data_IF_741345722253
#
_entry.id   IF_741345722253
#
_cell.length_a   1.000
_cell.length_b   1.000
_cell.length_c   1.000
_cell.angle_alpha   90.00
_cell.angle_beta   90.00
_cell.angle_gamma   90.00
#
_symmetry.space_group_name_H-M   'P 1'
#
loop_
_entity.id
_entity.type
_entity.pdbx_description
1 polymer ?
#
# COMPACT_ATOMS: atom_id res chain seq x y z
N UNK A 1 33.14 -54.17 57.47
CA UNK A 1 33.04 -55.79 57.39
C UNK A 1 32.87 -56.27 56.65
N UNK A 2 32.91 -56.37 55.33
CA UNK A 2 33.17 -58.21 54.69
C UNK A 2 31.73 -58.99 54.78
N UNK A 3 31.61 -59.22 53.48
CA UNK A 3 31.98 -60.06 52.34
C UNK A 3 31.04 -59.30 51.22
N UNK A 4 31.07 -59.29 49.96
CA UNK A 4 31.78 -59.98 48.52
C UNK A 4 31.38 -61.31 48.20
N UNK A 5 30.73 -60.97 47.21
CA UNK A 5 30.83 -62.03 45.98
C UNK A 5 29.92 -61.41 44.40
N UNK A 6 30.98 -60.63 43.44
CA UNK A 6 31.51 -61.23 42.33
C UNK A 6 30.29 -62.18 41.64
N UNK A 7 30.17 -61.46 40.15
CA UNK A 7 30.63 -61.94 39.01
C UNK A 7 29.72 -61.10 38.27
N UNK A 8 30.98 -60.69 36.93
CA UNK A 8 31.08 -59.99 35.61
C UNK A 8 30.39 -60.94 34.82
N UNK A 9 29.65 -61.08 33.84
CA UNK A 9 29.93 -61.29 32.42
C UNK A 9 28.85 -60.40 31.19
N UNK A 10 29.89 -59.87 30.61
CA UNK A 10 29.26 -58.90 29.22
C UNK A 10 29.60 -60.36 28.39
N UNK A 11 29.50 -60.14 26.72
CA UNK A 11 28.67 -59.11 26.33
C UNK A 11 27.64 -59.53 25.33
N UNK A 12 27.09 -58.44 24.45
CA UNK A 12 26.85 -58.56 23.10
C UNK A 12 25.62 -59.26 22.11
N UNK A 13 24.82 -58.19 21.66
CA UNK A 13 23.93 -58.34 20.54
C UNK A 13 22.76 -59.59 20.32
N UNK A 14 21.46 -58.87 20.12
CA UNK A 14 20.95 -58.66 19.21
C UNK A 14 19.67 -57.46 19.03
N UNK A 15 19.66 -56.91 18.52
CA UNK A 15 18.29 -56.48 17.74
C UNK A 15 17.06 -56.93 18.11
N UNK A 16 16.07 -56.36 18.52
CA UNK A 16 14.82 -55.31 17.61
C UNK A 16 13.86 -54.66 18.53
N UNK A 17 13.61 -53.42 17.99
CA UNK A 17 12.65 -52.89 17.24
C UNK A 17 11.35 -53.13 18.66
N UNK A 18 11.34 -51.82 19.17
CA UNK A 18 9.86 -51.61 19.37
C UNK A 18 10.25 -50.11 20.39
N UNK A 19 10.19 -49.31 19.02
CA UNK A 19 9.85 -47.53 19.57
C UNK A 19 8.20 -47.10 18.61
N UNK A 20 7.65 -47.17 19.23
CA UNK A 20 5.98 -46.74 17.76
C UNK A 20 6.16 -45.63 17.59
N UNK A 21 5.53 -46.01 16.37
CA UNK A 21 5.61 -44.54 15.28
C UNK A 21 4.89 -43.86 15.99
N UNK A 22 5.07 -42.08 16.60
CA UNK A 22 3.93 -41.33 16.74
C UNK A 22 4.38 -40.94 15.08
N UNK A 23 3.16 -40.64 14.74
CA UNK A 23 2.70 -39.96 13.57
C UNK A 23 2.92 -38.33 13.77
N UNK A 24 3.94 -38.06 13.54
CA UNK A 24 3.81 -36.24 13.57
C UNK A 24 3.25 -36.16 12.41
N UNK A 25 1.68 -35.65 11.87
CA UNK A 25 1.10 -35.63 11.22
C UNK A 25 1.76 -33.92 10.48
N UNK A 26 2.01 -33.44 8.92
CA UNK A 26 2.72 -32.36 8.96
C UNK A 26 1.77 -31.47 9.36
N UNK A 27 2.70 -30.73 10.45
CA UNK A 27 2.28 -29.31 10.77
C UNK A 27 2.07 -28.33 9.55
N UNK A 28 1.17 -28.12 9.52
CA UNK A 28 0.70 -27.03 8.08
C UNK A 28 1.28 -25.91 8.39
N UNK A 29 2.78 -25.79 7.95
CA UNK A 29 3.37 -24.42 8.63
C UNK A 29 2.68 -23.42 7.41
N UNK A 30 1.90 -22.45 8.40
CA UNK A 30 1.28 -21.45 7.51
C UNK A 30 1.86 -20.50 6.58
N UNK A 31 2.26 -20.90 5.37
CA UNK A 31 2.89 -20.28 4.21
C UNK A 31 2.43 -19.02 4.78
N UNK A 32 3.36 -18.05 4.93
CA UNK A 32 2.90 -17.01 4.87
C UNK A 32 3.00 -16.28 3.26
N UNK A 33 1.72 -16.65 2.80
CA UNK A 33 2.01 -16.12 1.21
C UNK A 33 2.34 -15.08 0.93
N UNK A 34 3.48 -14.21 0.23
CA UNK A 34 3.97 -13.29 -0.08
C UNK A 34 3.57 -12.78 -0.90
N UNK A 35 2.17 -12.57 -0.95
CA UNK A 35 1.13 -11.77 -2.22
C UNK A 35 -0.41 -11.41 -1.27
N UNK A 36 -0.11 -11.31 -0.10
CA UNK A 36 -1.63 -11.36 1.29
C UNK A 36 -1.57 -9.33 1.04
N UNK A 37 -0.73 -8.70 0.23
CA UNK A 37 -1.38 -7.10 -0.18
C UNK A 37 -1.78 -6.65 -0.93
N UNK A 38 -1.56 -7.31 -1.55
CA UNK A 38 -2.33 -6.86 -3.07
C UNK A 38 -3.77 -5.99 -3.05
N UNK A 39 -4.21 -4.83 -3.33
CA UNK A 39 -5.00 -3.89 -3.49
C UNK A 39 -5.84 -4.64 -4.54
N UNK A 40 -7.24 -4.34 -4.57
CA UNK A 40 -7.94 -4.78 -5.70
C UNK A 40 -9.00 -4.30 -5.89
N UNK A 41 -9.78 -4.09 -6.89
CA UNK A 41 -10.95 -3.33 -7.37
C UNK A 41 -12.05 -3.41 -6.68
N UNK A 42 -12.06 -4.69 -6.40
CA UNK A 42 -13.60 -5.58 -5.45
C UNK A 42 -13.57 -5.05 -3.82
N UNK A 43 -11.99 -4.53 -3.49
CA UNK A 43 -11.59 -4.17 -2.48
C UNK A 43 -11.90 -3.07 -1.87
N UNK A 44 -11.73 -1.96 -2.60
CA UNK A 44 -11.66 -0.73 -3.19
C UNK A 44 -13.95 -0.31 -3.42
N UNK A 45 -14.16 -1.26 -4.21
CA UNK A 45 -15.15 -0.56 -4.41
C UNK A 45 -16.17 -1.00 -3.28
N UNK A 46 -16.30 -2.28 -2.43
CA UNK A 46 -16.11 -2.24 -0.87
C UNK A 46 -16.28 -1.54 0.12
N UNK A 47 -15.17 -0.36 0.49
CA UNK A 47 -14.99 0.11 1.28
C UNK A 47 -15.21 1.57 0.91
N UNK A 48 -15.82 1.82 -0.42
CA UNK A 48 -15.33 3.44 -0.95
C UNK A 48 -16.92 3.92 -2.03
N UNK A 49 -17.81 2.53 -2.04
CA UNK A 49 -18.51 2.49 -2.85
C UNK A 49 -17.98 2.30 -4.70
N UNK A 50 -18.90 1.99 -5.67
CA UNK A 50 -18.57 2.04 -6.89
C UNK A 50 -18.55 3.44 -7.67
N UNK A 51 -19.67 4.43 -7.35
CA UNK A 51 -18.81 5.30 -7.67
C UNK A 51 -18.02 6.93 -7.19
N UNK A 52 -17.07 5.73 -6.28
CA UNK A 52 -16.36 6.89 -5.48
C UNK A 52 -14.63 6.05 -6.08
N UNK A 53 -14.93 5.04 -6.88
CA UNK A 53 -13.38 4.71 -7.49
C UNK A 53 -13.33 5.02 -8.74
N UNK A 54 -12.38 5.86 -8.99
CA UNK A 54 -12.01 6.65 -10.26
C UNK A 54 -10.40 5.41 -11.40
N UNK A 55 -11.54 5.74 -11.99
CA UNK A 55 -10.18 4.01 -13.34
C UNK A 55 -9.46 5.16 -13.97
N UNK A 56 -8.73 5.23 -14.43
CA UNK A 56 -7.72 5.87 -15.24
C UNK A 56 -7.04 5.10 -16.79
N UNK A 57 -8.03 5.17 -17.70
CA UNK A 57 -7.40 4.90 -18.72
C UNK A 57 -6.39 4.63 -19.60
N UNK A 58 -5.82 3.38 -20.13
CA UNK A 58 -4.60 4.19 -20.37
C UNK A 58 -4.70 4.48 -21.89
N UNK A 59 -3.94 5.54 -22.23
CA UNK A 59 -3.71 6.33 -23.53
C UNK A 59 -2.29 6.02 -23.39
N UNK A 60 -1.95 5.67 -24.98
CA UNK A 60 -0.87 5.66 -26.08
C UNK A 60 0.08 7.09 -25.16
N UNK A 61 -0.31 8.24 -25.26
CA UNK A 61 0.01 9.30 -24.92
C UNK A 61 0.81 9.43 -23.13
N UNK A 62 0.07 8.54 -22.52
CA UNK A 62 0.36 8.28 -20.64
C UNK A 62 1.35 7.27 -20.75
N UNK A 63 3.20 8.01 -20.24
CA UNK A 63 3.83 7.04 -20.08
C UNK A 63 3.91 6.55 -18.71
N UNK A 64 3.07 6.20 -18.20
CA UNK A 64 3.08 5.36 -17.23
C UNK A 64 4.17 4.15 -17.17
N UNK A 65 5.07 3.65 -16.22
CA UNK A 65 5.62 2.75 -16.01
C UNK A 65 4.25 1.64 -15.39
N UNK A 66 4.82 0.03 -16.42
CA UNK A 66 3.74 -0.85 -16.83
C UNK A 66 2.87 -1.27 -15.00
N UNK A 67 3.23 -1.30 -14.07
CA UNK A 67 2.54 -1.37 -12.68
C UNK A 67 1.34 -0.20 -12.52
N UNK A 68 1.95 0.94 -12.64
CA UNK A 68 1.10 2.02 -12.09
C UNK A 68 -0.13 2.45 -13.61
N UNK A 69 0.30 1.97 -14.75
CA UNK A 69 -0.43 1.77 -15.77
C UNK A 69 -1.69 0.89 -15.58
N UNK A 70 -1.22 -0.12 -14.70
CA UNK A 70 -2.32 -1.15 -15.12
C UNK A 70 -3.17 -1.11 -13.57
N UNK A 71 -2.67 -0.76 -12.39
CA UNK A 71 -3.14 -0.32 -11.61
C UNK A 71 -4.12 0.63 -11.72
N UNK A 72 -3.77 1.78 -12.30
CA UNK A 72 -5.00 2.66 -12.34
C UNK A 72 -5.86 2.46 -12.94
N UNK A 73 -5.73 1.73 -13.96
CA UNK A 73 -6.79 1.22 -15.21
C UNK A 73 -7.53 -0.12 -14.80
N UNK A 74 -7.35 -0.49 -13.68
CA UNK A 74 -8.25 -1.88 -13.78
C UNK A 74 -8.20 -1.97 -11.82
N UNK A 75 -7.90 -1.58 -11.16
CA UNK A 75 -8.16 -1.18 -9.79
C UNK A 75 -8.93 0.20 -9.93
N UNK A 76 -8.00 0.88 -10.01
CA UNK A 76 -8.49 2.79 -9.96
C UNK A 76 -8.04 3.18 -8.26
N UNK A 77 -8.00 4.97 -8.26
CA UNK A 77 -7.69 4.92 -7.00
C UNK A 77 -9.02 5.50 -6.51
N UNK A 78 -9.38 5.52 -5.27
CA UNK A 78 -10.61 6.23 -4.02
C UNK A 78 -10.56 7.70 -4.84
N UNK A 79 -12.01 7.87 -4.81
CA UNK A 79 -12.42 9.38 -4.75
C UNK A 79 -13.16 10.01 -3.68
N UNK A 80 -12.87 11.09 -2.73
CA UNK A 80 -13.37 10.83 -1.26
C UNK A 80 -13.62 12.13 -1.30
N UNK A 81 -14.27 12.57 0.12
CA UNK A 81 -14.37 14.38 0.21
C UNK A 81 -13.20 15.07 0.43
N UNK A 82 -12.09 14.29 1.03
CA UNK A 82 -10.64 14.84 1.35
C UNK A 82 -9.80 14.92 0.36
N UNK A 83 -9.97 13.51 -0.45
CA UNK A 83 -9.38 13.72 -1.94
C UNK A 83 -10.17 13.70 -2.94
N UNK A 84 -9.64 14.65 -3.93
CA UNK A 84 -10.85 14.50 -5.08
C UNK A 84 -9.70 14.64 -6.32
N UNK A 85 -10.02 13.26 -6.82
CA UNK A 85 -9.11 12.75 -8.08
C UNK A 85 -9.63 13.58 -9.38
N UNK A 86 -8.28 14.09 -10.24
CA UNK A 86 -8.67 14.81 -11.10
C UNK A 86 -10.03 14.92 -12.34
N UNK A 87 -10.37 13.49 -12.13
CA UNK A 87 -11.49 13.24 -13.19
C UNK A 87 -13.07 13.89 -12.74
N UNK A 88 -12.98 14.05 -11.57
CA UNK A 88 -14.19 14.65 -10.34
C UNK A 88 -13.77 16.53 -10.48
N UNK A 89 -12.85 17.12 -10.70
CA UNK A 89 -12.24 18.16 -10.94
C UNK A 89 -13.13 18.70 -12.03
N UNK A 90 -14.17 19.44 -11.87
CA UNK A 90 -14.98 20.20 -12.83
C UNK A 90 -14.64 20.11 -13.74
N UNK A 91 -15.57 19.81 -15.05
CA UNK A 91 -15.41 19.96 -16.40
C UNK A 91 -15.66 20.94 -17.58
N UNK A 92 -15.51 22.04 -16.71
CA UNK A 92 -15.86 23.27 -17.82
C UNK A 92 -14.31 23.71 -18.17
N UNK A 93 -13.16 23.45 -17.00
CA UNK A 93 -11.45 23.70 -17.26
C UNK A 93 -11.10 22.76 -16.61
N UNK A 94 -10.82 21.86 -17.36
CA UNK A 94 -10.19 20.71 -16.48
C UNK A 94 -8.96 21.31 -16.59
N UNK A 95 -8.27 21.16 -15.30
CA UNK A 95 -6.76 21.41 -15.12
C UNK A 95 -5.67 20.30 -15.99
N UNK A 96 -4.80 21.07 -16.54
CA UNK A 96 -3.71 20.16 -17.24
C UNK A 96 -3.43 19.05 -16.38
N UNK A 97 -3.28 17.77 -17.26
CA UNK A 97 -2.65 16.44 -17.15
C UNK A 97 -1.48 16.58 -16.39
N UNK A 98 -0.61 17.43 -17.03
CA UNK A 98 0.79 17.54 -16.81
C UNK A 98 1.52 18.26 -15.48
N UNK A 99 2.05 18.22 -14.84
CA UNK A 99 2.80 19.28 -13.74
C UNK A 99 2.94 20.22 -14.83
N UNK A 100 3.80 20.54 -15.54
CA UNK A 100 4.54 21.93 -16.27
C UNK A 100 3.45 22.33 -16.72
N UNK A 101 2.52 21.63 -17.78
CA UNK A 101 1.39 22.63 -18.34
C UNK A 101 0.74 22.83 -17.27
N UNK A 102 0.20 22.63 -15.70
CA UNK A 102 -0.24 23.05 -14.74
C UNK A 102 0.33 24.49 -14.14
N UNK A 103 2.15 24.41 -13.87
CA UNK A 103 2.60 25.46 -13.47
C UNK A 103 2.80 26.61 -14.43
N UNK A 104 2.61 26.66 -15.69
CA UNK A 104 2.47 27.12 -16.80
C UNK A 104 1.21 28.23 -16.68
N UNK A 105 -0.18 27.39 -16.38
CA UNK A 105 -1.11 28.37 -16.28
C UNK A 105 -1.08 29.88 -14.23
N UNK A 106 -0.03 29.24 -13.42
CA UNK A 106 -0.16 30.27 -12.99
C UNK A 106 1.24 30.86 -12.65
N UNK A 107 2.31 30.93 -13.78
CA UNK A 107 3.33 31.53 -14.06
C UNK A 107 4.33 31.22 -13.24
N UNK A 108 4.51 29.82 -12.61
CA UNK A 108 5.56 29.61 -12.34
C UNK A 108 6.41 28.88 -12.28
N UNK A 109 7.34 28.15 -12.21
CA UNK A 109 8.63 27.67 -12.69
C UNK A 109 8.69 26.09 -12.12
N UNK A 110 8.62 24.98 -13.23
CA UNK A 110 7.88 23.65 -12.89
C UNK A 110 9.80 23.17 -13.60
N UNK A 111 9.86 22.24 -12.59
CA UNK A 111 11.59 21.64 -13.02
C UNK A 111 11.56 20.93 -14.42
N UNK A 112 12.45 20.94 -14.95
CA UNK A 112 12.08 20.30 -15.82
C UNK A 112 12.26 19.00 -15.98
N UNK A 113 12.40 18.03 -15.22
CA UNK A 113 12.70 16.39 -14.54
C UNK A 113 11.37 15.85 -13.43
N UNK A 114 10.41 17.13 -13.94
CA UNK A 114 9.18 17.33 -12.91
C UNK A 114 8.32 17.40 -14.43
N UNK A 115 8.12 18.10 -14.93
CA UNK A 115 7.24 18.65 -15.82
C UNK A 115 6.20 17.75 -16.53
N UNK A 116 6.81 16.73 -16.58
CA UNK A 116 6.11 15.55 -16.83
C UNK A 116 5.13 14.66 -16.34
N UNK A 117 5.31 15.41 -15.12
CA UNK A 117 4.74 14.48 -13.82
C UNK A 117 3.47 14.33 -14.00
N UNK A 118 2.34 13.56 -13.40
CA UNK A 118 1.08 13.73 -13.83
C UNK A 118 0.42 14.03 -12.59
N UNK A 119 -0.95 14.63 -13.15
CA UNK A 119 -2.11 15.19 -11.60
C UNK A 119 -2.68 14.20 -11.51
N UNK A 120 -2.67 13.56 -10.20
CA UNK A 120 -4.12 12.71 -10.39
C UNK A 120 -5.23 13.35 -9.07
N UNK A 121 -4.85 14.12 -8.52
CA UNK A 121 -5.99 15.06 -8.02
C UNK A 121 -5.09 16.05 -6.53
N UNK A 122 -6.46 16.17 -5.60
CA UNK A 122 -5.93 17.17 -4.49
C UNK A 122 -6.73 16.39 -3.24
N UNK A 123 -5.50 16.26 -2.39
CA UNK A 123 -5.39 16.10 -1.17
C UNK A 123 -5.87 17.10 -0.12
N UNK A 124 -7.00 17.32 -0.05
CA UNK A 124 -7.62 19.58 0.34
C UNK A 124 -6.13 20.40 -0.43
N UNK A 125 -5.34 21.09 0.27
CA UNK A 125 -4.66 22.25 -1.13
C UNK A 125 -3.43 21.54 -1.35
N UNK A 126 -3.29 20.28 -1.37
CA UNK A 126 -2.26 19.61 -1.28
C UNK A 126 -2.51 18.84 -3.28
N UNK A 127 -1.40 19.21 -4.28
CA UNK A 127 -1.92 18.77 -5.70
C UNK A 127 -1.22 17.68 -5.46
N UNK A 128 -1.65 16.47 -5.53
CA UNK A 128 -0.80 15.09 -5.91
C UNK A 128 -0.85 14.60 -7.18
N UNK A 129 0.72 14.27 -7.72
CA UNK A 129 1.17 14.07 -8.53
C UNK A 129 2.09 12.51 -8.59
N UNK A 130 1.85 12.33 -9.89
CA UNK A 130 2.82 10.80 -9.87
C UNK A 130 3.68 10.84 -11.03
N UNK A 131 5.09 10.25 -10.74
CA UNK A 131 6.01 10.14 -11.01
C UNK A 131 5.99 9.02 -12.22
N UNK A 132 6.01 9.51 -14.13
CA UNK A 132 5.20 8.47 -14.48
C UNK A 132 6.46 7.08 -14.91
N UNK A 133 7.59 7.81 -14.39
CA UNK A 133 9.16 6.67 -14.66
C UNK A 133 8.94 5.48 -13.95
N UNK A 134 9.05 6.28 -12.63
CA UNK A 134 8.80 5.52 -11.50
C UNK A 134 7.99 4.80 -10.81
N UNK A 135 6.85 5.56 -10.85
CA UNK A 135 5.13 5.23 -10.31
C UNK A 135 5.18 6.12 -8.73
N UNK A 136 6.35 6.75 -8.56
CA UNK A 136 6.00 7.08 -7.04
C UNK A 136 5.50 8.28 -7.29
N UNK A 137 4.63 8.79 -5.82
CA UNK A 137 3.25 9.89 -5.50
C UNK A 137 3.96 10.58 -5.16
N UNK A 138 4.03 12.00 -5.65
CA UNK A 138 3.93 13.18 -4.87
C UNK A 138 3.63 14.27 -4.30
N UNK A 139 3.54 14.89 -3.00
CA UNK A 139 2.55 15.88 -2.62
C UNK A 139 3.59 17.48 -3.24
N UNK A 140 2.49 18.11 -3.95
CA UNK A 140 2.90 19.98 -3.74
C UNK A 140 1.78 20.27 -3.19
N UNK A 141 1.86 20.58 -1.58
CA UNK A 141 1.37 21.59 -0.97
C UNK A 141 1.48 23.36 -1.67
N UNK A 142 0.12 23.94 -1.18
CA UNK A 142 0.44 25.39 -1.61
C UNK A 142 1.40 26.24 -1.10
N UNK A 143 2.18 25.70 0.15
CA UNK A 143 3.15 26.59 0.25
C UNK A 143 4.69 26.55 0.15
N UNK A 144 4.56 25.59 -0.77
CA UNK A 144 5.84 24.74 -0.65
C UNK A 144 6.56 24.44 -2.19
N UNK A 145 7.22 25.30 -2.56
CA UNK A 145 7.95 25.33 -3.31
C UNK A 145 8.37 23.96 -4.31
N UNK A 146 9.02 22.94 -3.25
CA UNK A 146 9.28 21.95 -3.80
C UNK A 146 8.33 20.37 -3.82
N UNK A 147 8.69 19.51 -4.28
CA UNK A 147 7.55 18.33 -3.76
C UNK A 147 8.42 17.29 -3.13
N UNK A 148 6.97 16.79 -2.14
CA UNK A 148 6.97 16.17 -1.16
C UNK A 148 6.89 14.33 -1.38
N UNK A 149 8.12 13.44 -1.29
CA UNK A 149 7.75 12.46 -1.60
C UNK A 149 6.94 12.02 -0.49
N UNK A 150 5.26 10.64 -1.06
CA UNK A 150 4.86 10.51 -0.25
C UNK A 150 4.48 9.20 0.07
N UNK A 151 4.32 8.87 -1.46
CA UNK A 151 4.13 6.93 -1.15
C UNK A 151 4.84 6.50 -2.28
N UNK A 152 5.39 5.45 -2.60
CA UNK A 152 6.21 4.74 -3.21
C UNK A 152 5.72 4.41 -4.77
N UNK A 153 4.47 4.19 -4.45
CA UNK A 153 3.27 4.16 -5.60
C UNK A 153 1.89 4.53 -5.54
N UNK A 154 0.88 4.34 -6.60
CA UNK A 154 -0.51 4.71 -6.69
C UNK A 154 -1.27 3.44 -5.76
N UNK A 155 -0.55 1.99 -5.34
CA UNK A 155 -1.34 1.51 -4.72
C UNK A 155 -1.15 1.94 -3.64
N UNK A 156 0.12 1.98 -2.80
CA UNK A 156 0.58 2.19 -1.32
C UNK A 156 -0.60 3.91 -0.87
N UNK A 157 -0.58 4.86 -2.08
CA UNK A 157 -1.51 6.34 -2.21
C UNK A 157 -3.30 5.33 -1.58
N UNK A 158 -3.76 4.50 -2.87
CA UNK A 158 -5.00 3.83 -2.67
C UNK A 158 -5.19 3.30 -0.89
N UNK A 159 -4.34 2.02 -0.65
CA UNK A 159 -4.16 1.53 0.42
C UNK A 159 -4.65 2.46 1.64
N UNK A 160 -3.37 3.67 1.67
CA UNK A 160 -3.59 4.96 2.51
C UNK A 160 -4.80 5.89 2.65
N UNK A 161 -5.54 6.00 1.22
CA UNK A 161 -6.54 6.55 1.40
C UNK A 161 -8.12 5.78 1.81
N UNK A 162 -7.35 4.27 1.63
CA UNK A 162 -8.65 3.41 2.30
C UNK A 162 -7.96 3.17 3.78
N UNK A 163 -7.30 3.30 4.40
CA UNK A 163 -6.95 3.10 5.85
C UNK A 163 -7.52 4.52 6.06
N UNK A 164 -7.27 5.26 5.73
CA UNK A 164 -8.05 6.22 6.22
C UNK A 164 -8.94 6.65 5.96
N UNK A 165 -10.10 5.96 5.19
CA UNK A 165 -11.82 6.10 5.35
C UNK A 165 -11.88 5.47 6.74
N UNK A 166 -11.62 4.07 7.08
CA UNK A 166 -11.53 3.39 8.38
C UNK A 166 -11.39 4.19 9.64
N UNK A 167 -10.43 4.90 9.61
CA UNK A 167 -10.09 5.96 10.61
C UNK A 167 -10.73 7.00 11.08
N UNK A 168 -11.91 7.89 9.56
CA UNK A 168 -12.61 8.56 10.00
C UNK A 168 -14.17 7.84 10.31
N UNK A 169 -14.44 6.80 9.94
CA UNK A 169 -15.81 5.77 10.10
C UNK A 169 -15.51 4.95 12.01
N UNK A 170 -13.98 5.07 12.49
CA UNK A 170 -13.85 4.43 13.73
C UNK A 170 -14.18 5.63 14.81
N UNK A 171 -13.87 7.17 14.10
CA UNK A 171 -13.56 8.26 15.24
C UNK A 171 -15.02 8.54 14.99
N UNK A 172 -15.98 8.37 13.85
CA UNK A 172 -17.21 8.55 13.80
C UNK A 172 -18.16 7.99 15.15
N UNK A 173 -17.45 6.22 15.17
CA UNK A 173 -18.15 5.80 16.33
C UNK A 173 -17.75 5.82 17.46
N UNK A 174 -17.10 7.10 18.00
CA UNK A 174 -16.42 7.57 19.25
C UNK A 174 -15.33 6.53 19.72
N UNK A 175 -14.66 5.95 18.48
CA UNK A 175 -13.39 5.20 19.09
C UNK A 175 -12.11 6.14 19.86
N UNK A 176 -11.12 5.31 20.69
CA UNK A 176 -10.23 6.15 21.17
C UNK A 176 -9.41 6.75 20.10
N UNK A 177 -9.20 8.36 19.93
CA UNK A 177 -8.39 8.93 18.94
C UNK A 177 -7.38 8.33 18.60
N UNK A 178 -6.39 8.16 19.87
CA UNK A 178 -4.63 8.00 19.91
C UNK A 178 -5.07 6.56 19.39
N UNK A 179 -5.68 5.45 20.30
CA UNK A 179 -5.42 3.88 19.35
C UNK A 179 -5.73 4.00 17.86
N UNK A 180 -6.76 4.67 17.49
CA UNK A 180 -7.47 5.03 16.25
C UNK A 180 -6.31 5.09 14.86
N UNK A 181 -5.59 6.61 15.52
CA UNK A 181 -4.51 7.31 14.49
C UNK A 181 -2.86 5.80 14.64
N UNK A 182 -2.68 5.82 16.06
CA UNK A 182 -1.58 4.33 16.05
C UNK A 182 -1.84 3.68 14.95
N UNK A 183 -3.42 2.46 14.85
CA UNK A 183 -3.66 1.44 14.09
C UNK A 183 -3.12 2.19 13.15
N UNK A 184 -3.70 2.96 12.36
CA UNK A 184 -3.66 3.86 10.70
C UNK A 184 -2.38 3.68 10.78
N UNK A 185 -1.43 4.53 11.64
CA UNK A 185 0.29 4.56 11.02
C UNK A 185 0.81 3.50 11.00
N UNK A 186 0.59 2.15 12.10
CA UNK A 186 0.84 1.33 11.99
C UNK A 186 0.67 0.50 10.55
N UNK A 187 -0.36 0.43 10.19
CA UNK A 187 -1.05 0.12 8.81
C UNK A 187 -0.49 0.08 7.65
N UNK A 188 -0.41 1.94 7.67
CA UNK A 188 0.26 2.99 6.26
C UNK A 188 1.61 2.64 6.22
N UNK A 189 2.30 2.11 7.36
CA UNK A 189 3.21 2.05 7.47
C UNK A 189 4.10 0.67 6.95
N UNK A 190 3.49 0.06 7.69
CA UNK A 190 3.25 -1.76 7.26
C UNK A 190 3.55 -2.20 5.95
N UNK A 191 2.60 -1.41 5.25
CA UNK A 191 2.62 -1.35 3.50
C UNK A 191 2.98 -1.00 3.23
N UNK A 192 3.85 0.99 3.13
CA UNK A 192 4.77 1.48 2.95
C UNK A 192 5.81 2.20 3.83
N UNK A 193 6.69 1.67 3.61
CA UNK A 193 7.60 2.13 4.37
C UNK A 193 8.13 3.44 4.12
N UNK A 194 7.76 4.66 3.22
CA UNK A 194 7.77 5.55 2.85
C UNK A 194 7.19 6.58 3.98
N UNK A 195 7.94 7.59 4.72
CA UNK A 195 7.37 8.91 5.56
C UNK A 195 5.88 8.70 4.96
N UNK A 196 4.49 8.97 5.75
CA UNK A 196 3.54 9.56 5.69
C UNK A 196 3.45 11.21 6.28
#
# INVERSE_FOLDING_TARGET
MLLQTEQQVHPEQRARSLHGSAQEGPREELRCDPLKNTLTADQLVRAHGLDNVVYFPRHPETRFEPATAAFLSTVGIPNMRLFKTRADVGLDDPDPVELGALFDLEDDDCPAERRHWQTLGYLRTTLIVVDPDSGAVHGYPESEEDSLPLHRDVESLAYCLTEFRKLQDAHAHGDDTEAIVHRFREAVTAFDAAPP
#
